data_IF_876712044872
#
_entry.id   IF_876712044872
#
_cell.length_a   1.000
_cell.length_b   1.000
_cell.length_c   1.000
_cell.angle_alpha   90.00
_cell.angle_beta   90.00
_cell.angle_gamma   90.00
#
_symmetry.space_group_name_H-M   'P 1'
#
loop_
_entity.id
_entity.type
_entity.pdbx_description
1 polymer ?
#
# COMPACT_ATOMS: atom_id res chain seq x y z
N UNK A 1 8.84 10.60 26.89
CA UNK A 1 9.21 11.26 25.50
C UNK A 1 8.04 11.38 24.93
N UNK A 2 7.91 12.80 24.79
CA UNK A 2 6.90 13.36 23.61
C UNK A 2 6.45 12.74 22.56
N UNK A 3 5.59 11.85 21.99
CA UNK A 3 5.15 11.34 20.41
C UNK A 3 4.51 12.06 19.98
N UNK A 4 4.45 13.10 18.90
CA UNK A 4 3.39 13.84 17.89
C UNK A 4 3.24 13.03 16.84
N UNK A 5 1.83 12.32 16.60
CA UNK A 5 1.88 11.65 15.47
C UNK A 5 0.67 12.01 14.46
N UNK A 6 -0.09 11.77 13.78
CA UNK A 6 -1.31 11.84 12.83
C UNK A 6 -1.78 11.04 11.88
N UNK A 7 -3.15 10.99 12.83
CA UNK A 7 -4.46 9.98 12.34
C UNK A 7 -4.98 10.52 10.67
N UNK A 8 -4.38 9.31 9.96
CA UNK A 8 -4.88 9.58 8.61
C UNK A 8 -6.53 8.60 8.57
N UNK A 9 -6.96 8.66 7.40
CA UNK A 9 -7.90 8.09 6.61
C UNK A 9 -8.58 7.15 7.90
N UNK A 10 -9.04 8.00 8.98
CA UNK A 10 -10.01 6.96 9.78
C UNK A 10 -10.88 6.21 9.63
N UNK A 11 -11.75 6.63 8.36
CA UNK A 11 -12.72 5.36 8.12
C UNK A 11 -12.31 4.76 7.12
N UNK A 12 -11.07 4.43 6.07
CA UNK A 12 -10.24 3.82 5.25
C UNK A 12 -9.29 2.87 6.27
N UNK A 13 -8.21 2.46 5.76
CA UNK A 13 -7.21 2.38 6.12
C UNK A 13 -6.00 3.26 7.09
N UNK A 14 -7.36 3.09 8.07
CA UNK A 14 -6.75 4.32 9.46
C UNK A 14 -4.89 3.54 9.61
N UNK A 15 -4.34 4.84 9.51
CA UNK A 15 -2.71 5.29 9.55
C UNK A 15 -2.42 6.23 10.57
N UNK A 16 -1.36 5.87 11.78
CA UNK A 16 -0.86 6.80 12.33
C UNK A 16 -0.03 7.30 11.89
N UNK A 17 0.70 8.33 11.63
CA UNK A 17 2.04 8.82 10.65
C UNK A 17 2.74 9.46 11.61
N UNK A 18 3.59 9.01 12.32
CA UNK A 18 4.61 9.38 13.53
C UNK A 18 5.61 10.34 13.08
N UNK A 19 5.37 11.65 13.39
CA UNK A 19 6.11 12.82 12.98
C UNK A 19 7.48 12.96 14.02
N UNK A 20 7.51 12.71 14.92
CA UNK A 20 8.99 12.48 15.85
C UNK A 20 9.78 11.72 15.34
N UNK A 21 11.14 12.46 15.46
CA UNK A 21 12.28 11.19 14.84
C UNK A 21 12.54 10.36 16.63
N UNK A 22 12.16 9.29 15.60
CA UNK A 22 12.53 8.19 16.52
C UNK A 22 13.59 7.00 16.49
N UNK A 23 14.30 6.20 17.30
CA UNK A 23 15.44 5.34 16.64
C UNK A 23 14.85 4.20 15.92
N UNK A 24 15.11 3.50 15.08
CA UNK A 24 14.33 2.23 14.64
C UNK A 24 14.16 0.73 15.60
N UNK A 25 15.13 0.81 16.23
CA UNK A 25 15.15 -0.53 17.65
C UNK A 25 13.44 0.26 18.20
N UNK A 26 13.46 1.46 18.25
CA UNK A 26 11.96 1.66 18.88
C UNK A 26 10.52 1.60 18.24
N UNK A 27 11.00 1.32 17.35
CA UNK A 27 9.39 0.92 15.67
C UNK A 27 8.96 0.11 16.51
N UNK A 28 8.81 -1.33 16.80
CA UNK A 28 8.15 -2.75 17.09
C UNK A 28 7.55 -2.15 18.55
N UNK A 29 8.13 -1.73 19.51
CA UNK A 29 7.75 -1.10 20.51
C UNK A 29 6.56 0.12 20.32
N UNK A 30 6.79 0.83 19.66
CA UNK A 30 5.48 1.46 19.18
C UNK A 30 4.62 1.25 18.25
N UNK A 31 4.81 0.61 17.50
CA UNK A 31 4.25 0.60 16.62
C UNK A 31 3.03 -0.44 17.79
N UNK A 32 2.99 -1.33 18.24
CA UNK A 32 2.36 -2.46 19.63
C UNK A 32 1.64 -1.14 19.88
N UNK A 33 2.44 -0.50 20.72
CA UNK A 33 1.61 0.44 21.93
C UNK A 33 0.71 1.36 21.48
N UNK A 34 0.91 2.45 20.11
CA UNK A 34 -0.08 2.79 19.28
C UNK A 34 -0.82 2.11 18.65
N UNK A 35 -0.76 1.05 18.18
CA UNK A 35 -1.90 0.02 17.35
C UNK A 35 -3.19 -0.25 19.01
N UNK A 36 -2.92 -0.31 20.08
CA UNK A 36 -3.40 -0.47 21.31
C UNK A 36 -4.42 0.72 21.47
N UNK A 37 -4.33 2.14 21.23
CA UNK A 37 -4.93 3.10 21.25
C UNK A 37 -6.34 2.81 20.61
N UNK A 38 -7.20 2.25 21.35
CA UNK A 38 -8.47 1.55 20.56
C UNK A 38 -9.51 3.03 20.76
N UNK A 39 -9.46 3.78 20.90
CA UNK A 39 -10.59 4.79 20.37
C UNK A 39 -10.19 5.32 18.92
N UNK A 40 -8.89 5.32 18.22
CA UNK A 40 -8.41 5.98 17.23
C UNK A 40 -8.19 4.74 16.12
N UNK A 41 -8.32 3.39 16.77
CA UNK A 41 -8.94 2.10 15.75
C UNK A 41 -7.36 1.89 14.85
N UNK A 42 -6.53 2.42 14.98
CA UNK A 42 -5.23 2.47 14.05
C UNK A 42 -5.49 0.88 13.59
N UNK A 43 -4.91 0.51 11.93
CA UNK A 43 -4.36 -0.15 11.34
C UNK A 43 -3.42 -0.48 11.28
N UNK A 44 -2.38 0.80 10.80
CA UNK A 44 -0.87 0.66 10.60
C UNK A 44 -0.38 1.88 11.26
N UNK A 45 1.07 2.01 11.28
CA UNK A 45 2.25 2.82 12.20
C UNK A 45 3.02 2.80 10.80
N UNK A 46 3.34 4.08 10.68
CA UNK A 46 4.46 4.46 9.89
C UNK A 46 5.05 5.99 10.85
N UNK A 47 6.38 5.82 10.17
CA UNK A 47 7.40 6.81 11.11
C UNK A 47 8.02 7.63 9.98
N UNK A 48 8.13 9.27 9.78
CA UNK A 48 8.57 9.93 8.89
C UNK A 48 10.09 9.71 9.59
N UNK A 49 11.30 9.89 8.32
CA UNK A 49 12.37 10.02 8.66
C UNK A 49 13.28 10.82 7.40
N UNK A 50 14.28 10.85 7.04
CA UNK A 50 14.89 11.35 6.52
C UNK A 50 15.06 11.32 5.44
N UNK A 51 15.20 11.61 3.92
CA UNK A 51 15.14 10.78 2.67
C UNK A 51 16.16 10.46 2.63
N UNK A 52 16.77 9.24 1.97
CA UNK A 52 18.14 8.79 1.65
C UNK A 52 18.39 8.41 0.06
N UNK A 53 16.98 8.32 -0.82
CA UNK A 53 17.32 7.98 -2.37
C UNK A 53 16.29 8.90 -3.56
N UNK A 54 16.50 10.06 -2.91
CA UNK A 54 16.43 11.17 -3.57
C UNK A 54 14.63 11.77 -3.68
N UNK A 55 14.08 11.23 -2.70
CA UNK A 55 12.47 11.94 -2.30
C UNK A 55 12.74 12.71 -1.53
N UNK A 56 11.44 13.61 -1.17
CA UNK A 56 11.48 14.64 -0.17
C UNK A 56 10.70 14.20 0.93
N UNK A 57 10.05 12.94 1.58
CA UNK A 57 9.66 12.32 2.39
C UNK A 57 10.14 11.07 2.45
N UNK A 58 10.78 10.46 3.31
CA UNK A 58 10.65 9.32 3.77
C UNK A 58 10.08 8.43 4.63
N UNK A 59 9.16 7.46 4.64
CA UNK A 59 8.18 6.32 5.22
C UNK A 59 8.58 4.86 5.49
N UNK A 60 9.36 5.07 6.69
CA UNK A 60 9.27 3.14 7.54
C UNK A 60 8.22 2.99 8.23
N UNK A 61 8.22 1.33 8.39
CA UNK A 61 7.32 0.69 9.23
C UNK A 61 8.42 -0.04 9.81
N UNK A 62 7.82 -0.83 11.25
CA UNK A 62 8.08 -1.68 12.09
C UNK A 62 8.37 -3.27 11.44
N UNK A 63 7.82 -3.41 10.17
CA UNK A 63 7.54 -4.50 8.92
C UNK A 63 8.62 -4.53 7.88
N UNK A 64 9.55 -3.43 8.13
CA UNK A 64 10.33 -3.15 6.77
C UNK A 64 10.11 -2.90 5.46
N UNK A 65 8.57 -3.03 5.34
CA UNK A 65 8.17 -2.83 4.12
C UNK A 65 6.86 -1.66 4.29
N UNK A 66 6.91 -1.06 3.51
CA UNK A 66 5.80 0.20 3.41
C UNK A 66 4.41 -0.15 2.27
N UNK A 67 3.49 -0.80 2.56
CA UNK A 67 2.38 -0.57 1.25
C UNK A 67 2.66 1.00 0.52
N UNK A 68 2.15 0.76 -0.78
CA UNK A 68 2.14 1.59 -1.22
C UNK A 68 0.93 2.85 -0.41
N UNK A 69 -0.20 2.32 -0.34
CA UNK A 69 -1.47 3.14 0.61
C UNK A 69 -0.62 4.01 1.62
N UNK A 70 0.26 3.54 2.59
CA UNK A 70 0.88 4.25 3.35
C UNK A 70 1.85 5.38 2.84
N UNK A 71 2.28 4.91 1.73
CA UNK A 71 3.27 5.96 1.11
C UNK A 71 2.44 6.98 0.22
N UNK A 72 1.21 6.59 -0.54
CA UNK A 72 0.04 7.88 -0.71
C UNK A 72 -0.46 8.94 0.04
N UNK A 73 -0.72 8.21 1.25
CA UNK A 73 -1.48 8.66 2.80
C UNK A 73 -0.20 9.93 3.17
N UNK A 74 1.01 8.76 3.33
CA UNK A 74 2.38 9.99 3.91
C UNK A 74 2.67 11.12 2.97
N UNK A 75 2.92 11.12 1.77
CA UNK A 75 2.77 11.82 0.61
C UNK A 75 2.13 13.23 0.72
N UNK A 76 0.26 12.74 0.85
CA UNK A 76 -0.44 13.93 0.72
C UNK A 76 -0.15 14.52 2.33
N UNK A 77 0.02 14.03 2.90
CA UNK A 77 0.03 14.94 4.36
C UNK A 77 1.35 15.74 4.39
N UNK A 78 2.54 15.34 4.14
CA UNK A 78 3.73 16.04 4.24
C UNK A 78 3.29 16.96 3.06
N UNK A 79 2.61 16.94 2.12
CA UNK A 79 2.35 18.36 1.57
C UNK A 79 1.56 19.17 1.59
N UNK A 80 0.14 18.56 2.65
CA UNK A 80 -0.59 19.68 3.65
C UNK A 80 -0.01 19.92 4.96
N UNK A 81 1.32 19.56 5.52
CA UNK A 81 2.36 20.01 6.76
C UNK A 81 2.83 21.16 5.85
N UNK A 82 3.44 21.21 4.59
CA UNK A 82 3.78 22.26 4.17
C UNK A 82 2.97 23.26 3.23
N UNK A 83 2.09 23.00 3.58
CA UNK A 83 1.01 24.66 2.86
C UNK A 83 1.28 24.46 1.26
N UNK A 84 1.15 23.19 0.73
CA UNK A 84 0.81 22.95 -0.72
C UNK A 84 -0.47 22.96 -1.22
N UNK A 85 -0.92 24.55 -1.38
CA UNK A 85 -2.25 24.66 -1.88
C UNK A 85 -2.24 24.22 -3.37
N UNK A 86 -2.06 23.70 -4.25
CA UNK A 86 -1.98 23.59 -5.42
C UNK A 86 -1.66 22.03 -5.90
N UNK A 87 -1.66 21.17 -6.75
CA UNK A 87 -1.56 19.99 -7.02
C UNK A 87 0.42 20.16 -7.49
N UNK A 88 1.18 18.92 -7.09
CA UNK A 88 2.23 19.25 -6.82
C UNK A 88 2.30 17.80 -7.17
N UNK A 89 4.06 16.66 -7.14
CA UNK A 89 4.89 15.66 -7.57
C UNK A 89 5.24 15.86 -6.08
N UNK A 90 5.32 14.80 -5.63
CA UNK A 90 6.01 14.68 -4.23
C UNK A 90 6.20 13.04 -4.11
N UNK A 91 7.89 13.01 -4.35
CA UNK A 91 8.52 11.77 -4.65
C UNK A 91 8.68 11.37 -3.13
N UNK A 92 8.38 9.91 -2.82
CA UNK A 92 8.01 9.25 -1.45
C UNK A 92 9.02 7.97 -1.21
N UNK A 93 9.89 7.74 -0.70
CA UNK A 93 10.96 7.01 -0.46
C UNK A 93 9.80 6.00 0.92
N UNK A 94 10.23 4.72 0.90
CA UNK A 94 9.99 3.79 1.35
C UNK A 94 10.85 2.61 1.92
N UNK A 95 10.40 2.11 2.96
CA UNK A 95 10.97 0.55 3.20
C UNK A 95 10.65 -0.48 2.11
N UNK A 96 11.37 -1.38 1.56
CA UNK A 96 10.97 -2.10 0.40
C UNK A 96 11.11 -1.97 -0.87
N UNK A 97 11.05 -0.61 -1.14
CA UNK A 97 10.97 -0.01 -2.23
C UNK A 97 12.65 0.58 -2.82
N UNK A 98 12.90 0.24 -4.27
CA UNK A 98 14.54 0.71 -4.18
C UNK A 98 14.67 2.07 -4.66
N UNK A 99 13.70 3.00 -5.11
CA UNK A 99 13.56 3.96 -5.15
C UNK A 99 12.77 4.76 -5.19
N UNK A 100 12.29 6.04 -4.83
CA UNK A 100 11.32 6.81 -4.48
C UNK A 100 10.20 6.90 -5.66
N UNK A 101 9.02 6.59 -5.05
CA UNK A 101 8.00 6.81 -5.82
C UNK A 101 7.34 7.93 -6.02
N UNK A 102 7.16 8.25 -7.38
CA UNK A 102 6.40 9.89 -7.54
C UNK A 102 4.86 9.61 -7.12
N UNK A 103 4.71 10.49 -5.99
CA UNK A 103 3.01 10.82 -5.79
C UNK A 103 2.83 11.84 -6.26
N UNK A 104 1.83 11.93 -7.35
CA UNK A 104 0.63 13.40 -7.29
C UNK A 104 -0.06 13.83 -6.17
N UNK A 105 -0.18 14.75 -5.84
CA UNK A 105 -0.92 14.95 -4.53
C UNK A 105 -1.79 16.70 -4.85
N UNK A 106 -2.69 17.00 -4.64
CA UNK A 106 -4.04 17.85 -4.57
C UNK A 106 -4.91 17.84 -3.36
N UNK A 107 -4.00 18.88 -2.82
CA UNK A 107 -4.56 19.38 -1.64
C UNK A 107 -6.04 20.25 -1.31
N UNK A 108 -6.40 20.66 -2.75
CA UNK A 108 -7.66 21.27 -2.78
C UNK A 108 -8.78 20.23 -2.79
N UNK A 109 -8.62 19.18 -3.49
CA UNK A 109 -9.40 17.90 -3.78
C UNK A 109 -9.39 17.06 -2.63
N UNK A 110 -8.66 16.74 -1.74
CA UNK A 110 -8.25 15.23 -1.34
C UNK A 110 -7.59 14.43 -1.75
N UNK A 111 -7.38 14.61 -2.86
CA UNK A 111 -6.72 13.01 -3.69
C UNK A 111 -5.09 13.30 -3.83
N UNK A 112 -4.77 11.69 -4.51
CA UNK A 112 -3.19 11.10 -4.17
C UNK A 112 -3.02 10.38 -4.82
N UNK A 113 -2.38 10.48 -5.79
CA UNK A 113 -1.97 9.28 -6.61
C UNK A 113 -0.46 8.90 -6.73
N UNK A 114 -0.17 7.42 -6.73
CA UNK A 114 1.07 6.94 -6.84
C UNK A 114 1.15 6.16 -7.82
N UNK A 115 2.43 6.75 -8.25
CA UNK A 115 2.96 5.84 -9.54
C UNK A 115 3.56 4.82 -8.90
N UNK A 116 3.74 3.30 -9.04
CA UNK A 116 4.42 2.14 -9.06
C UNK A 116 5.20 2.14 -9.95
N UNK A 117 6.28 1.38 -9.50
CA UNK A 117 7.15 0.61 -10.12
C UNK A 117 6.66 -0.49 -11.19
N UNK A 118 6.69 -0.81 -12.11
CA UNK A 118 6.18 -1.95 -13.27
C UNK A 118 6.44 -3.26 -12.21
N UNK A 119 5.51 -4.34 -12.22
CA UNK A 119 5.87 -5.70 -11.55
C UNK A 119 6.25 -6.44 -12.76
N UNK A 120 6.93 -7.83 -12.20
CA UNK A 120 7.41 -8.95 -12.97
C UNK A 120 6.20 -9.48 -12.80
N UNK A 121 5.90 -10.41 -13.99
CA UNK A 121 4.90 -11.09 -14.21
C UNK A 121 5.40 -12.29 -14.22
N UNK A 122 4.89 -13.00 -13.49
CA UNK A 122 5.55 -14.63 -14.23
C UNK A 122 4.15 -15.61 -14.11
N UNK A 123 4.33 -16.38 -15.09
CA UNK A 123 3.28 -17.19 -15.74
C UNK A 123 2.85 -18.31 -14.13
N UNK A 124 1.66 -18.75 -13.89
CA UNK A 124 1.62 -19.34 -12.46
C UNK A 124 1.38 -20.93 -13.26
N UNK A 125 1.65 -22.20 -12.66
CA UNK A 125 1.51 -23.40 -13.14
C UNK A 125 0.17 -23.96 -13.02
N UNK A 126 -0.90 -24.50 -14.10
CA UNK A 126 -1.90 -25.29 -13.41
C UNK A 126 -3.02 -24.41 -13.07
N UNK A 127 -3.53 -24.79 -11.50
CA UNK A 127 -4.27 -24.36 -10.96
C UNK A 127 -3.71 -22.86 -10.07
N UNK A 128 -2.54 -22.63 -9.88
CA UNK A 128 -1.55 -21.72 -9.82
C UNK A 128 -1.76 -20.77 -10.62
N UNK A 129 -2.76 -19.68 -10.33
CA UNK A 129 -2.90 -18.43 -11.25
C UNK A 129 -1.51 -17.59 -11.31
N UNK A 130 -1.37 -16.78 -12.47
CA UNK A 130 -0.20 -15.61 -12.34
C UNK A 130 -0.04 -15.09 -11.02
N UNK A 131 1.78 -14.68 -11.02
CA UNK A 131 2.01 -14.14 -10.02
C UNK A 131 2.50 -12.68 -10.57
N UNK A 132 2.14 -11.38 -9.35
CA UNK A 132 2.51 -10.29 -9.61
C UNK A 132 3.49 -10.00 -8.92
N UNK A 133 4.74 -9.80 -9.14
CA UNK A 133 5.96 -9.55 -8.13
C UNK A 133 6.56 -7.99 -8.40
N UNK A 134 6.15 -7.43 -7.29
CA UNK A 134 6.95 -6.32 -7.00
C UNK A 134 7.73 -6.62 -6.04
N UNK A 135 9.07 -4.92 -5.67
CA UNK A 135 10.09 -5.05 -4.93
C UNK A 135 9.51 -5.58 -3.82
N UNK A 136 8.72 -5.48 -2.52
CA UNK A 136 8.41 -5.92 -1.69
C UNK A 136 7.30 -7.08 -1.53
N UNK A 137 6.71 -7.44 -2.33
CA UNK A 137 5.43 -8.03 -2.17
C UNK A 137 5.38 -9.02 -3.37
N UNK A 138 4.83 -10.27 -3.03
CA UNK A 138 4.44 -10.93 -4.79
C UNK A 138 2.43 -11.10 -4.27
N UNK A 139 2.10 -10.74 -5.27
CA UNK A 139 0.55 -11.24 -5.32
C UNK A 139 0.36 -12.11 -6.02
N UNK A 140 -0.93 -12.95 -5.78
CA UNK A 140 -1.34 -14.36 -6.37
C UNK A 140 -2.96 -13.84 -6.72
N UNK A 141 -3.38 -13.90 -7.58
CA UNK A 141 -4.56 -13.64 -8.04
C UNK A 141 -5.80 -14.66 -8.28
N UNK A 142 -7.07 -14.31 -7.60
CA UNK A 142 -8.04 -15.55 -7.84
C UNK A 142 -9.09 -14.60 -8.51
N UNK A 143 -9.97 -14.94 -9.39
CA UNK A 143 -11.28 -14.36 -10.40
C UNK A 143 -11.97 -14.96 -9.29
N UNK A 144 -12.84 -14.20 -8.92
CA UNK A 144 -14.04 -14.26 -7.95
C UNK A 144 -14.41 -15.47 -6.83
N UNK A 145 -15.11 -15.57 -6.35
CA UNK A 145 -15.01 -16.33 -4.97
C UNK A 145 -15.05 -15.62 -3.69
N UNK A 146 -14.13 -16.26 -2.53
CA UNK A 146 -14.73 -15.52 -1.27
C UNK A 146 -12.74 -15.82 -1.42
N UNK A 147 -12.25 -15.02 -0.09
CA UNK A 147 -10.84 -15.37 0.77
C UNK A 147 -10.91 -16.88 1.29
N UNK A 148 -10.08 -17.69 0.68
CA UNK A 148 -9.93 -18.96 1.68
C UNK A 148 -9.94 -18.49 3.79
N UNK A 149 -10.12 -19.63 3.86
CA UNK A 149 -10.26 -19.60 5.62
C UNK A 149 -8.72 -19.43 5.89
N UNK A 150 -8.35 -18.41 7.11
CA UNK A 150 -6.96 -17.98 7.32
C UNK A 150 -5.68 -19.18 8.04
N UNK A 151 -6.61 -20.25 7.73
CA UNK A 151 -5.82 -21.71 7.90
C UNK A 151 -5.03 -22.10 6.62
N UNK A 152 -5.76 -22.04 5.57
CA UNK A 152 -5.72 -22.12 4.48
C UNK A 152 -4.08 -21.39 3.67
N UNK A 153 -4.79 -20.36 3.90
CA UNK A 153 -4.13 -18.75 3.35
C UNK A 153 -2.55 -18.51 3.88
N UNK A 154 -2.73 -18.54 5.51
CA UNK A 154 -1.94 -18.16 5.74
C UNK A 154 -0.18 -19.19 5.56
N UNK A 155 -0.41 -20.51 5.37
CA UNK A 155 0.90 -21.31 5.02
C UNK A 155 1.25 -21.07 3.20
N UNK A 156 -0.31 -21.15 2.58
CA UNK A 156 0.26 -21.13 1.01
C UNK A 156 0.87 -19.55 0.62
N UNK A 157 1.19 -18.87 1.68
CA UNK A 157 1.16 -17.65 1.50
C UNK A 157 2.70 -17.05 2.04
N UNK A 158 2.60 -17.70 2.46
CA UNK A 158 4.04 -18.24 3.54
C UNK A 158 5.03 -18.36 2.20
N UNK A 159 4.43 -19.44 1.64
CA UNK A 159 5.29 -20.32 0.65
C UNK A 159 5.75 -19.47 -0.31
N UNK A 160 4.53 -19.02 -0.53
CA UNK A 160 4.90 -17.83 -2.14
C UNK A 160 5.92 -17.41 -1.32
N UNK A 161 5.74 -16.14 -0.57
CA UNK A 161 7.00 -15.48 -0.28
C UNK A 161 8.41 -15.88 0.02
N UNK A 162 8.41 -17.13 0.73
CA UNK A 162 9.75 -17.75 0.25
C UNK A 162 10.17 -18.06 -1.58
N UNK A 163 9.18 -19.08 -2.16
CA UNK A 163 9.87 -19.31 -3.54
C UNK A 163 9.70 -17.71 -4.26
N UNK A 164 9.68 -16.91 -3.96
CA UNK A 164 9.54 -15.73 -4.55
C UNK A 164 10.45 -14.74 -3.99
N UNK A 165 11.32 -14.65 -2.83
CA UNK A 165 12.01 -14.52 -1.81
C UNK A 165 11.82 -12.96 -1.64
N UNK A 166 10.86 -12.93 -1.66
CA UNK A 166 9.79 -11.73 -1.25
C UNK A 166 9.27 -11.42 0.49
N UNK A 167 9.99 -10.42 1.03
CA UNK A 167 9.00 -9.84 2.43
C UNK A 167 8.38 -10.23 2.71
N UNK A 168 6.70 -9.83 1.67
CA UNK A 168 5.35 -10.27 1.81
C UNK A 168 4.71 -10.88 0.89
N UNK A 169 4.17 -11.59 0.95
CA UNK A 169 2.78 -12.43 -0.28
C UNK A 169 1.34 -12.10 0.11
N UNK A 170 1.06 -11.63 -0.69
CA UNK A 170 -0.77 -12.11 -0.94
C UNK A 170 -1.59 -12.89 -2.00
N UNK A 171 -3.11 -12.58 -1.19
CA UNK A 171 -4.00 -13.32 -2.40
C UNK A 171 -4.53 -12.18 -2.53
N UNK A 172 -5.21 -11.77 -3.81
CA UNK A 172 -6.25 -11.08 -4.07
C UNK A 172 -7.04 -12.08 -4.50
N UNK A 173 -8.42 -11.51 -4.07
CA UNK A 173 -9.71 -11.89 -4.53
C UNK A 173 -10.37 -10.71 -5.24
N UNK A 174 -10.85 -10.99 -6.56
CA UNK A 174 -11.00 -9.98 -7.52
C UNK A 174 -12.68 -10.08 -8.30
N UNK A 175 -13.56 -9.43 -8.31
CA UNK A 175 -14.66 -9.78 -8.95
C UNK A 175 -15.00 -8.68 -9.84
N UNK A 176 -14.38 -9.13 -11.52
CA UNK A 176 -13.75 -8.00 -12.32
C UNK A 176 -15.66 -7.28 -12.54
N UNK A 177 -17.05 -8.42 -12.72
CA UNK A 177 -18.09 -7.78 -12.73
C UNK A 177 -18.69 -6.65 -11.59
N UNK A 178 -18.65 -6.95 -10.44
CA UNK A 178 -18.48 -5.92 -9.59
C UNK A 178 -17.71 -4.93 -9.11
N UNK A 179 -16.57 -5.22 -9.58
CA UNK A 179 -15.76 -3.89 -9.80
C UNK A 179 -15.29 -4.44 -8.07
N UNK A 180 -15.48 -5.41 -7.02
CA UNK A 180 -14.66 -5.41 -5.77
C UNK A 180 -13.51 -6.18 -5.82
N UNK A 181 -12.32 -5.81 -4.61
CA UNK A 181 -10.47 -6.58 -4.58
C UNK A 181 -11.29 -6.83 -3.23
N UNK A 182 -10.69 -8.15 -2.92
CA UNK A 182 -10.67 -8.26 -1.38
C UNK A 182 -9.37 -8.65 -1.30
N UNK A 183 -8.40 -8.57 -0.36
CA UNK A 183 -6.62 -8.30 -0.15
C UNK A 183 -7.02 -9.13 1.41
N UNK A 184 -5.81 -10.26 0.89
CA UNK A 184 -5.25 -11.29 2.45
C UNK A 184 -3.93 -10.79 2.00
N UNK A 185 -2.88 -10.14 2.81
CA UNK A 185 -1.41 -10.34 3.32
C UNK A 185 -0.69 -10.90 4.10
N UNK A 186 0.24 -11.24 4.09
CA UNK A 186 1.33 -12.12 4.76
C UNK A 186 2.50 -11.47 4.87
N UNK A 187 3.38 -11.02 6.07
CA UNK A 187 4.14 -10.59 6.05
C UNK A 187 5.42 -11.31 6.80
N UNK A 188 6.80 -11.63 6.45
CA UNK A 188 7.41 -12.62 7.02
C UNK A 188 8.04 -12.15 8.39
N UNK A 189 8.25 -10.77 8.64
CA UNK A 189 8.73 -9.94 10.10
C UNK A 189 7.53 -10.38 10.99
N UNK A 190 6.38 -9.95 11.13
CA UNK A 190 5.49 -10.53 11.90
C UNK A 190 5.12 -11.82 11.94
N UNK A 191 5.00 -12.63 10.64
CA UNK A 191 4.81 -14.15 10.76
C UNK A 191 2.95 -13.81 10.82
N UNK A 192 2.44 -13.34 10.41
CA UNK A 192 1.01 -12.52 10.52
C UNK A 192 0.78 -12.70 8.85
N UNK A 193 -0.77 -13.17 9.22
CA UNK A 193 -1.87 -12.94 8.20
C UNK A 193 -2.66 -11.73 8.17
N UNK A 194 -2.84 -10.51 7.67
CA UNK A 194 -4.06 -9.01 7.93
C UNK A 194 -4.68 -9.07 6.55
N UNK A 195 -5.71 -8.68 6.71
CA UNK A 195 -6.63 -7.70 6.11
C UNK A 195 -7.02 -6.99 5.59
N UNK A 196 -5.98 -5.97 5.04
CA UNK A 196 -6.28 -4.67 4.54
C UNK A 196 -7.31 -4.33 3.65
N UNK A 197 -7.99 -3.08 4.26
CA UNK A 197 -9.15 -2.81 3.90
C UNK A 197 -9.25 -1.98 2.72
N UNK A 198 -8.15 -1.23 2.45
CA UNK A 198 -7.39 -0.94 1.72
C UNK A 198 -6.10 -0.99 0.94
N UNK A 199 -6.02 -1.35 0.06
CA UNK A 199 -4.81 -2.16 -0.48
C UNK A 199 -4.31 -1.08 -1.71
N UNK A 200 -3.60 -0.18 -1.90
CA UNK A 200 -3.33 0.45 -2.90
C UNK A 200 -2.41 -0.62 -3.96
N UNK A 201 -0.85 -1.50 -3.44
CA UNK A 201 0.09 -2.79 -3.97
C UNK A 201 -1.30 -3.49 -4.64
N UNK A 202 -2.21 -4.35 -3.93
CA UNK A 202 -3.13 -5.24 -4.45
C UNK A 202 -3.71 -4.65 -5.21
N UNK A 203 -4.45 -3.54 -5.59
CA UNK A 203 -5.45 -2.91 -6.36
C UNK A 203 -4.36 -2.83 -7.49
N UNK A 204 -3.02 -2.25 -7.64
CA UNK A 204 -2.21 -1.52 -8.69
C UNK A 204 -2.02 -3.54 -9.24
N UNK A 205 -1.88 -4.65 -8.89
CA UNK A 205 -1.49 -5.41 -9.02
C UNK A 205 -2.74 -6.34 -9.70
N UNK A 206 -3.78 -6.08 -9.10
CA UNK A 206 -5.06 -6.38 -9.75
C UNK A 206 -5.40 -6.35 -11.41
N UNK A 207 -5.09 -4.34 -11.42
CA UNK A 207 -5.22 -3.90 -12.45
C UNK A 207 -4.46 -4.12 -13.19
N UNK A 208 -2.92 -4.38 -12.94
CA UNK A 208 -1.83 -4.60 -14.25
C UNK A 208 -1.95 -6.17 -14.95
N UNK A 209 -2.66 -6.68 -13.92
CA UNK A 209 -2.92 -7.87 -14.44
C UNK A 209 -4.15 -8.08 -15.54
N UNK A 210 -4.94 -7.45 -15.44
CA UNK A 210 -5.97 -7.58 -16.13
C UNK A 210 -5.61 -6.46 -17.70
N UNK A 211 -4.80 -5.06 -17.20
CA UNK A 211 -4.85 -4.32 -18.23
C UNK A 211 -3.44 -5.36 -19.35
N UNK A 212 -2.64 -6.04 -18.78
CA UNK A 212 -1.92 -6.90 -19.65
C UNK A 212 -2.45 -8.22 -20.85
N UNK A 213 -3.68 -8.57 -20.00
CA UNK A 213 -4.83 -9.24 -21.21
C UNK A 213 -6.21 -8.48 -21.90
N UNK A 214 -5.92 -7.14 -21.58
CA UNK A 214 -7.06 -6.39 -22.37
C UNK A 214 -6.66 -5.77 -23.70
N UNK A 215 -7.45 -3.97 -24.46
CA UNK A 215 -6.91 -3.48 -25.28
C UNK A 215 -5.81 -2.89 -24.89
N UNK A 216 -4.72 -2.26 -25.85
CA UNK A 216 -3.78 -1.22 -25.43
C UNK A 216 -3.99 0.21 -25.66
N UNK A 217 -3.33 0.79 -24.51
CA UNK A 217 -3.59 1.76 -24.45
C UNK A 217 -3.82 1.97 -23.26
N UNK A 218 -4.54 3.67 -22.50
CA UNK A 218 -4.59 3.67 -21.28
C UNK A 218 -6.04 3.20 -20.94
N UNK A 219 -6.12 2.94 -20.04
CA UNK A 219 -7.27 1.65 -18.77
C UNK A 219 -7.46 2.73 -17.46
N UNK A 220 -8.59 2.59 -17.15
CA UNK A 220 -8.82 2.98 -15.81
C UNK A 220 -9.47 2.08 -14.90
N UNK A 221 -9.24 1.65 -14.10
CA UNK A 221 -9.71 0.32 -13.32
C UNK A 221 -10.51 1.03 -11.91
N UNK A 222 -11.79 1.16 -11.92
CA UNK A 222 -12.33 1.77 -9.98
C UNK A 222 -12.30 0.74 -9.55
N UNK A 223 -12.00 0.42 -8.34
CA UNK A 223 -11.85 -0.58 -7.47
C UNK A 223 -12.47 -0.54 -6.35
N UNK A 224 -13.51 -1.09 -5.82
CA UNK A 224 -13.94 -0.93 -4.56
C UNK A 224 -13.37 -1.95 -3.85
N UNK A 225 -13.37 -1.68 -2.16
CA UNK A 225 -12.74 -2.28 -1.15
C UNK A 225 -13.47 -2.42 0.32
N UNK A 226 -12.92 -2.95 0.92
CA UNK A 226 -14.19 -2.64 2.44
C UNK A 226 -13.47 -1.58 2.86
N UNK A 227 -12.28 -0.56 2.74
CA UNK A 227 -12.06 0.63 3.35
C UNK A 227 -12.06 1.79 2.17
N UNK A 228 -12.91 1.55 1.34
CA UNK A 228 -13.46 2.49 0.37
C UNK A 228 -13.03 2.40 -0.92
N UNK A 229 -12.78 3.22 -1.69
CA UNK A 229 -12.54 3.44 -3.41
C UNK A 229 -11.33 3.58 -3.54
N UNK A 230 -10.40 2.81 -4.54
CA UNK A 230 -9.36 2.97 -5.39
C UNK A 230 -9.65 3.63 -6.62
N UNK A 231 -9.01 4.36 -7.67
CA UNK A 231 -8.55 3.91 -9.05
C UNK A 231 -7.37 3.96 -9.40
N UNK A 232 -7.21 2.99 -10.61
CA UNK A 232 -5.60 2.15 -11.12
C UNK A 232 -6.09 2.74 -12.36
N UNK A 233 -4.95 3.44 -12.74
CA UNK A 233 -4.63 3.61 -14.02
C UNK A 233 -3.34 2.71 -14.97
N UNK A 234 -3.71 2.28 -15.78
CA UNK A 234 -2.53 1.29 -16.35
C UNK A 234 -2.35 1.98 -18.37
N UNK A 235 -1.01 1.87 -18.63
CA UNK A 235 -0.98 2.15 -19.72
C UNK A 235 -0.62 1.03 -20.31
N UNK A 236 -1.35 0.97 -21.59
CA UNK A 236 0.26 -0.58 -22.10
C UNK A 236 0.30 -0.39 -23.67
N UNK A 237 1.65 -1.00 -23.91
CA UNK A 237 1.98 -0.85 -25.25
C UNK A 237 2.65 -1.83 -25.53
N UNK A 238 2.37 -2.42 -26.54
CA UNK A 238 3.08 -3.73 -27.43
C UNK A 238 2.96 -5.01 -26.14
N UNK A 239 1.55 -5.21 -25.75
CA UNK A 239 1.61 -5.62 -24.44
C UNK A 239 2.22 -5.48 -23.52
N UNK A 240 3.00 -4.58 -23.51
CA UNK A 240 3.92 -4.40 -22.27
C UNK A 240 2.76 -3.06 -21.32
N UNK A 241 3.14 -3.38 -19.81
CA UNK A 241 3.13 -2.53 -19.11
C UNK A 241 4.01 -1.30 -19.29
N UNK A 242 3.50 -0.01 -18.69
CA UNK A 242 4.55 1.07 -19.59
C UNK A 242 3.94 2.30 -18.26
N UNK A 243 2.79 1.67 -17.79
CA UNK A 243 2.37 2.67 -16.69
C UNK A 243 1.28 2.09 -15.58
N UNK A 244 1.64 2.44 -14.29
CA UNK A 244 0.66 1.93 -13.59
C UNK A 244 0.84 2.62 -12.32
N UNK A 245 -0.37 3.73 -11.91
CA UNK A 245 -0.53 4.62 -11.01
C UNK A 245 -2.27 4.06 -9.71
N UNK A 246 -1.68 4.56 -9.01
CA UNK A 246 -2.85 4.22 -8.17
C UNK A 246 -3.37 5.77 -7.66
N UNK A 247 -4.64 5.71 -7.54
CA UNK A 247 -5.60 7.57 -7.06
C UNK A 247 -6.62 7.16 -6.14
N UNK A 248 -7.09 7.61 -5.59
CA UNK A 248 -7.55 7.75 -4.22
C UNK A 248 -7.95 9.06 -3.39
N UNK A 249 -8.47 8.95 -2.60
CA UNK A 249 -8.98 10.30 -1.41
C UNK A 249 -7.66 9.53 -0.60
N UNK A 250 -7.72 11.03 0.47
CA UNK A 250 -6.99 10.93 1.68
C UNK A 250 -7.32 11.89 2.49
N UNK A 251 -7.77 11.42 3.81
CA UNK A 251 -8.91 12.06 4.65
C UNK A 251 -7.37 12.41 6.12
N UNK A 252 -6.81 13.47 6.22
CA UNK A 252 -6.38 13.88 7.65
C UNK A 252 -6.89 14.56 8.70
N UNK A 253 -6.78 13.56 9.66
CA UNK A 253 -7.78 13.85 11.03
C UNK A 253 -6.44 14.45 11.70
N UNK A 254 -7.09 14.64 13.04
CA UNK A 254 -6.27 15.46 13.85
C UNK A 254 -4.56 14.54 14.29
N UNK A 255 -3.55 15.83 14.49
CA UNK A 255 -2.75 15.46 15.40
C UNK A 255 -2.40 15.53 16.96
N UNK A 256 -2.21 14.40 17.54
CA UNK A 256 -1.76 14.15 18.62
C UNK A 256 -0.40 14.09 19.37
N UNK A 257 -0.51 14.61 20.42
CA UNK A 257 0.82 14.99 21.14
C UNK A 257 0.86 13.87 22.43
N UNK A 258 1.45 12.75 22.68
CA UNK A 258 0.92 11.79 23.92
C UNK A 258 2.76 11.77 24.55
N UNK A 259 2.69 11.96 25.99
CA UNK A 259 4.11 11.47 27.03
C UNK A 259 3.68 9.58 26.91
N UNK A 260 5.22 9.37 26.52
CA UNK A 260 5.29 7.67 26.05
C UNK A 260 6.66 7.25 27.21
#
# INVERSE_FOLDING_TARGET
MNLTFQLIDPAGEALLLVHTPVPREAYADLTRRLLAIRELAPRQVAFLTAPTQGGVVRVETAAAFCGGEVLRQAAFAFAVAREIRRERKVPVEGDGWPEALPAQVNPLTGQATLDFLLPQVQPGEGERGDRLLFPGVAWALQKGGALPSEAALAPALQALAQETERPAAGLLVWDFRAQTLETALWTAQDAALTHPRRCAAGGAAAAAWQALRSREGRQTWPLRQPGGSLEVTTVTQGRQLKRLSVAGPVDLGPVYTVEF
#
